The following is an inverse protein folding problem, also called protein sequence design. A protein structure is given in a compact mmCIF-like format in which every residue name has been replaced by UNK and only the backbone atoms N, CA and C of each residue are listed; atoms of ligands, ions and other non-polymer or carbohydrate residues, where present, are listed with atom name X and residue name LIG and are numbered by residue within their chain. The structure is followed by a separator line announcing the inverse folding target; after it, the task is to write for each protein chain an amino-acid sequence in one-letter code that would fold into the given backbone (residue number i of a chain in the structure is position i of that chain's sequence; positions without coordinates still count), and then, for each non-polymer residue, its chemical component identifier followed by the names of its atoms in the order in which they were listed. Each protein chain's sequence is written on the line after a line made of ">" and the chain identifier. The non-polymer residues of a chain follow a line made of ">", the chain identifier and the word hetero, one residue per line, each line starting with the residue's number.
data_IF_108975193028
#
_entry.id   IF_108975193028
#
_cell.length_a   1.000
_cell.length_b   1.000
_cell.length_c   1.000
_cell.angle_alpha   90.00
_cell.angle_beta   90.00
_cell.angle_gamma   90.00
#
_symmetry.space_group_name_H-M   'P 1'
#
loop_
_entity.id
_entity.type
_entity.pdbx_description
1 polymer ?
#
# COMPACT_ATOMS: atom_id res chain seq x y z
N UNK A 1 -36.74 -44.48 -3.32
CA UNK A 1 -35.77 -43.36 -3.62
C UNK A 1 -35.32 -42.99 -2.01
N UNK A 2 -33.78 -42.94 -2.57
CA UNK A 2 -32.50 -42.27 -1.29
C UNK A 2 -31.70 -41.91 -1.75
N UNK A 3 -31.35 -40.58 -2.16
CA UNK A 3 -30.60 -39.78 -2.58
C UNK A 3 -29.34 -39.82 -1.48
N UNK A 4 -28.40 -40.57 -2.27
CA UNK A 4 -26.93 -40.52 -1.35
C UNK A 4 -26.78 -39.12 -1.26
N UNK A 5 -26.54 -38.18 -0.63
CA UNK A 5 -25.54 -36.83 -0.30
C UNK A 5 -24.45 -36.80 -0.24
N UNK A 6 -23.80 -36.87 -1.33
CA UNK A 6 -22.04 -36.77 -1.71
C UNK A 6 -21.75 -35.71 -0.74
N UNK A 7 -21.10 -35.55 0.72
CA UNK A 7 -20.58 -34.92 1.37
C UNK A 7 -19.12 -34.59 0.87
N UNK A 8 -18.85 -33.34 -0.12
CA UNK A 8 -17.94 -33.01 -0.05
C UNK A 8 -17.18 -32.48 0.71
N UNK A 9 -16.05 -33.83 0.90
CA UNK A 9 -14.93 -33.14 1.85
C UNK A 9 -13.81 -32.06 0.90
N UNK A 10 -14.06 -30.87 1.25
CA UNK A 10 -13.33 -30.18 0.96
C UNK A 10 -11.57 -30.63 1.75
N UNK A 11 -10.78 -30.82 1.02
CA UNK A 11 -9.00 -31.15 1.07
C UNK A 11 -8.63 -29.87 1.40
N UNK A 12 -9.19 -29.31 2.85
CA UNK A 12 -7.38 -28.39 3.52
C UNK A 12 -6.41 -29.06 3.10
N UNK A 13 -6.02 -29.31 1.69
CA UNK A 13 -4.32 -29.22 1.51
C UNK A 13 -3.92 -28.05 2.54
N UNK A 14 -2.88 -29.09 3.58
CA UNK A 14 -2.23 -28.22 4.31
C UNK A 14 -1.87 -26.97 3.19
N UNK A 15 -1.28 -25.85 3.71
CA UNK A 15 -0.09 -24.99 3.45
C UNK A 15 0.60 -25.37 3.80
N UNK A 16 1.47 -26.18 3.30
CA UNK A 16 2.97 -26.14 3.41
C UNK A 16 3.87 -25.57 3.33
N UNK A 17 4.99 -25.36 3.81
CA UNK A 17 5.71 -23.88 3.41
C UNK A 17 7.27 -24.87 3.43
N UNK A 18 7.98 -24.96 2.03
CA UNK A 18 9.20 -25.08 2.54
C UNK A 18 10.33 -24.29 2.92
N UNK A 19 10.96 -24.17 3.83
CA UNK A 19 12.12 -23.59 4.49
C UNK A 19 13.54 -24.02 4.17
N UNK A 20 14.11 -23.60 3.96
CA UNK A 20 15.72 -23.73 3.85
C UNK A 20 15.80 -24.20 5.44
N UNK A 21 16.88 -24.92 5.61
CA UNK A 21 17.29 -25.77 6.52
C UNK A 21 17.95 -24.89 7.21
N UNK A 22 19.22 -24.18 7.01
CA UNK A 22 19.44 -23.14 7.42
C UNK A 22 18.66 -21.98 8.01
N UNK A 23 18.00 -21.66 7.71
CA UNK A 23 16.98 -20.72 7.99
C UNK A 23 16.42 -21.24 8.93
N UNK A 24 16.00 -21.85 9.69
CA UNK A 24 15.36 -22.80 10.74
C UNK A 24 16.53 -22.52 11.96
N UNK A 25 17.66 -23.18 11.49
CA UNK A 25 19.12 -23.30 12.41
C UNK A 25 19.54 -21.45 12.79
N UNK A 26 19.39 -20.67 12.42
CA UNK A 26 19.10 -19.22 12.29
C UNK A 26 17.96 -18.62 13.36
N UNK A 27 16.79 -19.22 13.13
CA UNK A 27 16.10 -19.10 13.93
C UNK A 27 15.97 -19.67 15.70
N UNK A 28 16.57 -20.99 15.04
CA UNK A 28 16.48 -21.57 17.08
C UNK A 28 17.94 -20.59 17.54
N UNK A 29 19.49 -20.06 16.67
CA UNK A 29 19.97 -19.47 17.38
C UNK A 29 19.65 -18.28 18.17
N UNK A 30 18.43 -17.64 17.01
CA UNK A 30 18.10 -16.15 17.55
C UNK A 30 16.93 -16.26 18.89
N UNK A 31 16.17 -17.80 19.18
CA UNK A 31 15.85 -17.89 20.13
C UNK A 31 16.46 -18.04 21.28
N UNK A 32 17.48 -18.95 21.07
CA UNK A 32 18.36 -19.38 22.20
C UNK A 32 19.22 -18.00 22.87
N UNK A 33 19.97 -17.07 21.93
CA UNK A 33 20.31 -15.50 22.37
C UNK A 33 19.13 -14.89 23.32
N UNK A 34 17.75 -15.30 22.62
CA UNK A 34 16.33 -14.34 23.44
C UNK A 34 16.40 -15.21 24.60
N UNK A 35 16.42 -16.70 24.89
CA UNK A 35 16.45 -17.16 26.47
C UNK A 35 17.57 -16.65 27.09
N UNK A 36 18.87 -16.38 26.87
CA UNK A 36 20.30 -16.01 27.39
C UNK A 36 19.65 -14.37 28.28
N UNK A 37 18.91 -13.85 26.80
CA UNK A 37 18.78 -12.19 27.81
C UNK A 37 17.59 -12.02 28.69
N UNK A 38 16.62 -12.95 28.23
CA UNK A 38 15.45 -12.93 29.75
C UNK A 38 16.28 -13.47 30.67
N UNK A 39 17.22 -14.65 30.76
CA UNK A 39 17.57 -14.97 31.59
C UNK A 39 18.62 -13.55 32.36
N UNK A 40 19.33 -12.97 31.96
CA UNK A 40 20.00 -11.82 32.41
C UNK A 40 19.16 -11.09 32.99
N UNK A 41 17.72 -10.46 32.13
CA UNK A 41 16.94 -9.49 32.80
C UNK A 41 16.11 -9.96 34.25
N UNK A 42 15.81 -11.11 34.05
CA UNK A 42 15.66 -11.51 35.37
C UNK A 42 16.14 -11.68 36.40
N UNK A 43 18.17 -12.08 36.24
CA UNK A 43 18.59 -11.47 37.34
C UNK A 43 18.87 -10.30 37.82
N UNK A 44 18.40 -9.28 36.67
CA UNK A 44 18.83 -8.15 37.02
C UNK A 44 17.63 -7.00 37.54
N UNK A 45 16.36 -7.78 37.56
CA UNK A 45 15.31 -7.26 38.25
C UNK A 45 15.51 -7.40 39.81
N UNK A 46 16.87 -8.13 40.10
CA UNK A 46 16.78 -8.62 41.50
C UNK A 46 18.16 -7.11 42.31
N UNK A 47 18.58 -6.34 40.99
CA UNK A 47 20.10 -5.65 41.37
C UNK A 47 19.62 -4.08 40.74
N UNK A 48 19.16 -2.96 41.22
CA UNK A 48 19.16 -1.65 41.02
C UNK A 48 20.02 -1.14 40.42
N UNK A 49 21.27 -1.75 39.32
CA UNK A 49 21.51 -1.14 38.61
C UNK A 49 21.35 -0.60 37.25
N UNK A 50 20.59 0.75 37.04
CA UNK A 50 20.60 1.32 35.57
C UNK A 50 21.00 0.75 34.80
N UNK A 51 22.30 0.96 34.56
CA UNK A 51 23.48 0.76 33.03
C UNK A 51 23.45 -0.32 32.84
N UNK A 52 22.93 -1.20 33.61
CA UNK A 52 23.38 -3.19 33.50
C UNK A 52 21.89 -2.84 32.67
N UNK A 53 20.58 -2.44 33.24
CA UNK A 53 19.44 -2.63 32.46
C UNK A 53 19.66 -2.03 31.16
N UNK A 54 20.22 -0.75 30.97
CA UNK A 54 19.62 -0.08 29.78
C UNK A 54 20.82 -1.43 28.39
N UNK A 55 21.98 -1.79 28.89
CA UNK A 55 22.80 -2.89 28.06
C UNK A 55 21.62 -4.32 27.84
N UNK A 56 20.99 -4.24 28.59
CA UNK A 56 20.21 -5.50 28.68
C UNK A 56 18.83 -5.59 27.53
N UNK A 57 18.37 -4.03 27.59
CA UNK A 57 17.49 -3.58 26.94
C UNK A 57 18.17 -3.38 25.11
N UNK A 58 19.22 -2.45 25.06
CA UNK A 58 19.70 -2.45 23.54
C UNK A 58 19.90 -3.93 22.79
N UNK A 59 20.76 -4.80 23.90
CA UNK A 59 20.51 -6.20 23.10
C UNK A 59 19.69 -7.06 22.99
N UNK A 60 18.54 -7.13 23.27
CA UNK A 60 17.45 -7.44 23.63
C UNK A 60 16.84 -6.52 22.17
N UNK A 61 16.85 -5.62 21.74
CA UNK A 61 16.09 -4.94 20.56
C UNK A 61 17.31 -5.44 19.29
N UNK A 62 18.36 -5.37 19.66
CA UNK A 62 19.26 -5.81 18.72
C UNK A 62 19.06 -7.99 18.24
N UNK A 63 18.78 -8.53 19.42
CA UNK A 63 17.99 -9.86 18.91
C UNK A 63 16.63 -9.91 18.49
N UNK A 64 15.95 -8.83 19.00
CA UNK A 64 14.13 -8.80 18.16
C UNK A 64 14.70 -8.60 16.90
N UNK A 65 15.30 -7.63 16.75
CA UNK A 65 15.29 -7.02 15.14
C UNK A 65 15.97 -8.40 14.10
N UNK A 66 16.61 -8.87 14.98
CA UNK A 66 17.39 -9.88 14.16
C UNK A 66 16.63 -11.35 14.28
N UNK A 67 15.83 -11.61 15.03
CA UNK A 67 14.30 -12.64 14.58
C UNK A 67 13.34 -12.34 14.02
N UNK A 68 13.59 -10.72 14.01
CA UNK A 68 12.03 -10.46 12.98
C UNK A 68 12.66 -10.34 11.37
N UNK A 69 13.69 -10.74 11.51
CA UNK A 69 14.51 -10.56 9.84
C UNK A 69 14.66 -11.91 9.48
N UNK A 70 15.56 -13.03 10.64
CA UNK A 70 15.25 -14.19 10.20
C UNK A 70 13.37 -14.93 9.81
N UNK A 71 12.74 -14.52 10.67
CA UNK A 71 11.45 -14.78 10.42
C UNK A 71 10.98 -14.53 8.90
N UNK A 72 11.04 -12.81 8.53
CA UNK A 72 10.27 -12.66 7.63
C UNK A 72 11.23 -13.11 6.24
N UNK A 73 12.86 -13.20 6.16
CA UNK A 73 13.31 -14.41 5.02
C UNK A 73 12.77 -15.89 5.31
N UNK A 74 12.52 -16.77 6.01
CA UNK A 74 11.54 -18.03 6.17
C UNK A 74 10.01 -17.95 5.41
N UNK A 75 9.45 -16.28 5.29
CA UNK A 75 8.29 -16.37 4.55
C UNK A 75 8.28 -16.21 2.91
N UNK A 76 9.47 -15.49 2.32
CA UNK A 76 9.94 -15.07 1.21
C UNK A 76 10.18 -16.01 0.26
N UNK A 77 9.51 -15.45 -0.63
CA UNK A 77 9.52 -17.03 -2.24
C UNK A 77 10.03 -16.08 -3.14
N UNK A 78 10.90 -16.51 -3.87
CA UNK A 78 11.39 -15.70 -4.95
C UNK A 78 10.23 -15.80 -6.45
N UNK A 79 10.17 -14.36 -7.05
CA UNK A 79 9.55 -13.85 -7.85
C UNK A 79 9.36 -14.23 -8.72
N UNK A 80 10.16 -15.35 -9.11
CA UNK A 80 9.82 -16.18 -9.91
C UNK A 80 8.54 -16.57 -11.15
N UNK A 81 8.12 -17.17 -9.55
CA UNK A 81 6.69 -17.78 -9.41
C UNK A 81 5.63 -16.94 -10.38
N UNK A 82 5.90 -15.58 -10.00
CA UNK A 82 5.11 -14.67 -10.56
C UNK A 82 5.21 -14.40 -12.24
N UNK A 83 6.63 -14.36 -12.25
CA UNK A 83 7.28 -13.95 -13.82
C UNK A 83 7.20 -15.38 -14.62
N UNK A 84 7.31 -16.74 -14.10
CA UNK A 84 7.04 -17.65 -15.32
C UNK A 84 5.43 -17.62 -15.92
N UNK A 85 4.39 -16.88 -15.39
CA UNK A 85 2.90 -16.92 -16.29
C UNK A 85 3.25 -15.99 -17.79
N UNK A 86 4.41 -14.79 -17.38
CA UNK A 86 4.35 -13.84 -18.32
C UNK A 86 4.66 -14.27 -20.24
N UNK A 87 5.63 -15.15 -20.34
CA UNK A 87 6.02 -15.73 -21.41
C UNK A 87 4.99 -16.03 -22.26
N UNK A 88 3.92 -16.75 -21.29
CA UNK A 88 2.79 -17.48 -22.19
C UNK A 88 2.05 -16.48 -22.40
N UNK A 89 1.54 -15.58 -21.54
CA UNK A 89 0.69 -14.44 -21.95
C UNK A 89 1.24 -13.45 -23.31
N UNK A 90 2.12 -13.06 -22.73
CA UNK A 90 2.86 -12.14 -24.01
C UNK A 90 2.43 -12.69 -24.84
N UNK A 91 2.62 -13.60 -25.26
CA UNK A 91 3.36 -14.95 -26.78
C UNK A 91 1.78 -14.88 -27.41
N UNK A 92 0.65 -15.00 -26.31
CA UNK A 92 -0.76 -14.79 -26.86
C UNK A 92 -0.96 -13.52 -27.26
N UNK A 93 -0.75 -12.61 -26.36
CA UNK A 93 -1.18 -11.22 -26.27
C UNK A 93 -0.63 -10.80 -28.14
N UNK A 94 0.99 -11.28 -28.29
CA UNK A 94 1.36 -10.40 -29.18
C UNK A 94 0.55 -11.30 -30.53
N UNK A 95 0.36 -12.67 -30.77
CA UNK A 95 -0.86 -13.11 -31.90
C UNK A 95 -2.38 -12.41 -32.25
N UNK A 96 -2.54 -12.29 -30.76
CA UNK A 96 -3.67 -11.27 -30.84
C UNK A 96 -3.86 -10.15 -31.55
N UNK A 97 -2.81 -9.32 -31.62
CA UNK A 97 -2.81 -8.11 -31.53
C UNK A 97 -1.96 -7.92 -32.29
N UNK A 98 -1.45 -8.61 -33.11
CA UNK A 98 -0.16 -9.03 -34.43
C UNK A 98 1.06 -7.71 -34.13
N UNK A 99 1.57 -8.23 -33.35
CA UNK A 99 2.95 -7.27 -33.15
C UNK A 99 3.93 -8.41 -32.71
N UNK A 100 4.95 -8.14 -32.95
CA UNK A 100 6.26 -8.64 -32.39
C UNK A 100 6.76 -8.27 -31.29
N UNK A 101 7.14 -8.90 -30.42
CA UNK A 101 7.22 -8.59 -28.91
C UNK A 101 8.32 -9.66 -28.20
N UNK A 102 9.46 -8.76 -27.62
CA UNK A 102 10.44 -9.66 -27.01
C UNK A 102 10.03 -9.56 -25.69
N UNK A 103 10.57 -10.14 -24.62
CA UNK A 103 9.96 -10.28 -23.38
C UNK A 103 11.45 -10.56 -22.67
N UNK A 104 12.10 -9.50 -22.05
CA UNK A 104 13.54 -10.06 -21.30
C UNK A 104 12.97 -9.59 -19.38
N UNK A 105 13.31 -10.59 -18.99
CA UNK A 105 13.07 -10.52 -17.18
C UNK A 105 14.24 -10.73 -16.95
N UNK A 106 14.39 -10.26 -15.36
CA UNK A 106 15.92 -10.17 -14.95
C UNK A 106 15.45 -10.19 -13.30
N UNK A 107 16.23 -10.26 -12.18
CA UNK A 107 16.30 -10.76 -10.84
C UNK A 107 15.12 -11.97 -10.60
N UNK A 108 14.48 -12.88 -11.47
CA UNK A 108 13.84 -13.49 -10.93
C UNK A 108 13.75 -14.52 -9.80
N UNK A 109 15.40 -14.06 -9.04
CA UNK A 109 15.37 -15.17 -7.59
C UNK A 109 15.17 -13.96 -6.60
N UNK A 110 14.63 -12.40 -6.94
CA UNK A 110 14.14 -12.20 -5.88
C UNK A 110 13.63 -12.09 -4.98
N UNK A 111 13.78 -12.26 -3.74
CA UNK A 111 12.56 -12.79 -2.87
C UNK A 111 11.70 -12.11 -2.02
N UNK A 112 10.42 -12.03 -2.15
CA UNK A 112 9.30 -11.55 -1.51
C UNK A 112 8.94 -11.61 -0.95
N UNK A 113 7.91 -11.57 0.13
CA UNK A 113 6.89 -11.41 0.92
C UNK A 113 5.67 -12.88 0.35
N UNK A 114 5.24 -13.89 0.47
CA UNK A 114 4.36 -14.71 -0.16
C UNK A 114 3.00 -13.98 -0.27
N UNK A 115 2.50 -13.49 0.70
CA UNK A 115 1.10 -12.32 0.33
C UNK A 115 1.77 -12.15 -0.82
N UNK A 116 2.54 -10.98 -0.81
CA UNK A 116 2.97 -10.40 -1.70
C UNK A 116 2.89 -10.48 -3.01
N UNK A 117 3.35 -11.67 -3.41
CA UNK A 117 3.30 -12.48 -4.61
C UNK A 117 1.90 -13.17 -4.71
N UNK A 118 1.19 -13.19 -3.84
CA UNK A 118 -0.29 -13.64 -4.71
C UNK A 118 -1.00 -12.53 -4.44
N UNK A 119 -0.76 -11.13 -4.33
CA UNK A 119 -1.27 -9.93 -4.67
C UNK A 119 -0.83 -9.07 -5.83
N UNK A 120 0.17 -9.22 -5.95
CA UNK A 120 1.11 -8.44 -7.00
C UNK A 120 0.80 -9.35 -8.43
N UNK A 121 0.32 -10.05 -8.41
CA UNK A 121 0.21 -10.71 -9.92
C UNK A 121 -0.67 -10.21 -10.73
N UNK A 122 -2.10 -9.68 -10.37
CA UNK A 122 -2.84 -9.07 -11.06
C UNK A 122 -2.40 -7.92 -11.49
N UNK A 123 -1.96 -6.97 -10.76
CA UNK A 123 -1.57 -5.68 -11.21
C UNK A 123 -0.07 -5.76 -11.99
N UNK A 124 0.71 -6.51 -12.03
CA UNK A 124 1.79 -6.92 -13.14
C UNK A 124 1.39 -7.70 -14.62
N UNK A 125 0.51 -8.21 -14.80
CA UNK A 125 -0.68 -8.90 -15.68
C UNK A 125 -1.42 -7.06 -16.27
N UNK A 126 -1.71 -6.68 -15.77
CA UNK A 126 -2.60 -5.49 -16.19
C UNK A 126 -1.22 -4.35 -16.66
N UNK A 127 -0.23 -3.94 -15.81
CA UNK A 127 1.05 -2.90 -16.67
C UNK A 127 1.36 -3.69 -18.19
N UNK A 128 1.36 -5.03 -17.99
CA UNK A 128 2.12 -5.71 -19.24
C UNK A 128 1.40 -5.76 -20.14
N UNK A 129 0.45 -5.77 -20.27
CA UNK A 129 -0.86 -6.02 -20.90
C UNK A 129 -1.10 -4.41 -21.42
N UNK A 130 -0.95 -3.47 -20.52
CA UNK A 130 -0.74 -1.98 -21.09
C UNK A 130 0.21 -1.39 -22.25
N UNK A 131 1.43 -1.81 -21.57
CA UNK A 131 2.49 -2.00 -22.55
C UNK A 131 2.63 -2.38 -23.79
N UNK A 132 1.84 -3.56 -23.94
CA UNK A 132 1.65 -3.77 -25.10
C UNK A 132 0.72 -3.78 -26.24
N UNK A 133 -0.67 -3.12 -25.40
CA UNK A 133 -2.00 -2.97 -26.47
C UNK A 133 -1.68 -1.58 -26.64
N UNK A 134 -1.63 -0.81 -26.08
CA UNK A 134 -1.30 0.77 -26.14
C UNK A 134 0.00 1.15 -26.25
N UNK A 135 1.40 1.01 -25.12
CA UNK A 135 2.73 1.11 -25.42
C UNK A 135 3.23 0.94 -26.81
N UNK A 136 3.66 -0.70 -27.26
CA UNK A 136 3.87 -1.05 -28.00
C UNK A 136 3.44 -0.71 -29.37
N UNK A 137 4.23 -0.34 -30.68
CA UNK A 137 3.02 0.46 -32.08
C UNK A 137 3.99 -0.99 -32.48
N UNK A 138 2.53 -1.09 -33.85
CA UNK A 138 2.70 -2.37 -34.90
C UNK A 138 4.12 -1.88 -35.61
N UNK A 139 4.82 -3.53 -35.97
CA UNK A 139 6.08 -3.71 -37.17
C UNK A 139 6.00 -2.02 -37.78
N UNK A 140 4.82 -1.87 -38.42
CA UNK A 140 4.93 -1.49 -39.48
C UNK A 140 5.54 0.16 -39.13
N UNK A 141 4.32 0.53 -38.08
CA UNK A 141 4.68 2.25 -37.34
C UNK A 141 5.89 2.20 -36.59
N UNK A 142 6.39 1.03 -36.28
CA UNK A 142 8.01 1.43 -35.53
C UNK A 142 8.70 1.33 -36.50
N UNK A 143 9.17 0.58 -37.71
CA UNK A 143 9.88 1.26 -39.03
C UNK A 143 10.27 2.69 -39.18
N UNK A 144 8.77 3.29 -39.11
CA UNK A 144 8.35 4.52 -39.47
C UNK A 144 9.08 5.32 -38.64
N UNK A 145 9.18 5.37 -37.48
CA UNK A 145 10.13 6.01 -36.28
C UNK A 145 11.56 5.56 -35.98
N UNK A 146 12.05 4.76 -37.17
CA UNK A 146 13.27 4.11 -36.97
C UNK A 146 13.30 3.20 -35.72
N UNK A 147 12.47 2.43 -35.35
CA UNK A 147 12.52 1.27 -34.12
C UNK A 147 12.84 0.54 -34.66
N UNK A 148 13.33 -0.39 -33.73
CA UNK A 148 13.03 -2.14 -34.70
C UNK A 148 11.54 -2.67 -34.91
N UNK A 149 11.36 -3.87 -35.61
CA UNK A 149 10.17 -4.24 -36.12
C UNK A 149 9.66 -5.24 -34.30
N UNK A 150 10.81 -5.71 -33.42
CA UNK A 150 10.17 -6.55 -32.45
C UNK A 150 10.30 -5.34 -31.13
N UNK A 151 9.23 -4.94 -30.83
CA UNK A 151 9.35 -4.09 -29.33
C UNK A 151 9.96 -4.96 -28.16
N UNK A 152 10.55 -4.12 -27.09
CA UNK A 152 10.78 -4.83 -26.00
C UNK A 152 9.81 -4.42 -24.54
N UNK A 153 9.79 -5.46 -23.82
CA UNK A 153 9.47 -5.54 -22.85
C UNK A 153 10.20 -5.70 -21.56
N UNK A 154 10.92 -4.93 -21.13
CA UNK A 154 11.40 -5.20 -19.94
C UNK A 154 10.91 -5.47 -18.30
N UNK A 155 11.31 -6.61 -17.55
CA UNK A 155 10.76 -7.02 -16.48
C UNK A 155 12.07 -7.20 -15.50
N UNK A 156 11.68 -6.04 -14.92
CA UNK A 156 13.25 -6.22 -13.70
C UNK A 156 12.33 -6.71 -12.16
N UNK A 157 13.35 -7.18 -11.24
CA UNK A 157 12.87 -7.31 -9.99
C UNK A 157 14.28 -6.90 -9.29
N UNK A 158 14.68 -6.38 -7.86
CA UNK A 158 15.84 -6.30 -7.27
C UNK A 158 15.23 -5.55 -6.18
N UNK A 159 16.59 -5.61 -5.18
CA UNK A 159 16.13 -5.62 -3.77
C UNK A 159 17.23 -3.71 -3.85
N UNK A 160 16.16 -3.27 -3.02
CA UNK A 160 16.80 -1.73 -2.87
C UNK A 160 16.51 -1.03 -1.39
N UNK A 161 17.76 -1.23 -0.35
CA UNK A 161 17.45 -0.55 0.64
C UNK A 161 16.11 -2.10 1.30
N UNK A 162 15.05 -1.41 2.13
CA UNK A 162 14.29 -2.01 2.57
C UNK A 162 13.19 -2.53 1.77
N UNK A 163 12.97 -2.10 0.38
CA UNK A 163 11.85 -2.30 -0.62
C UNK A 163 12.55 -3.18 -1.41
N UNK A 164 11.50 -4.11 -2.20
CA UNK A 164 11.50 -4.63 -3.41
C UNK A 164 11.62 -3.75 -4.53
N UNK A 165 11.97 -3.34 -5.35
CA UNK A 165 11.51 -2.99 -6.41
C UNK A 165 11.21 -3.38 -7.50
N UNK A 166 10.11 -3.27 -8.40
CA UNK A 166 9.59 -4.25 -9.27
C UNK A 166 9.65 -3.21 -10.41
N UNK A 167 10.42 -3.48 -11.90
CA UNK A 167 10.26 -2.36 -12.48
C UNK A 167 9.79 -3.16 -14.18
N UNK A 168 8.47 -2.52 -15.08
CA UNK A 168 8.48 -2.47 -16.36
C UNK A 168 8.69 -1.77 -16.93
N UNK A 169 9.41 -1.77 -18.15
CA UNK A 169 9.98 -0.74 -19.07
C UNK A 169 9.52 -1.37 -20.23
N UNK A 170 8.78 -0.46 -21.16
CA UNK A 170 8.42 -0.57 -22.68
C UNK A 170 9.49 0.31 -23.62
N UNK A 171 9.81 -0.21 -24.81
CA UNK A 171 10.29 0.50 -26.22
C UNK A 171 9.02 1.30 -26.64
N UNK A 172 7.87 1.32 -26.28
CA UNK A 172 7.10 1.40 -26.77
C UNK A 172 6.70 3.42 -27.22
N UNK A 173 5.25 3.77 -27.70
CA UNK A 173 5.04 5.25 -28.39
C UNK A 173 5.30 6.10 -27.14
N UNK A 174 5.53 5.44 -25.62
CA UNK A 174 5.54 6.63 -24.65
C UNK A 174 4.22 7.47 -24.38
N UNK A 175 3.94 8.18 -23.40
CA UNK A 175 2.73 8.89 -23.08
C UNK A 175 3.00 10.15 -23.64
N UNK A 176 1.73 10.90 -24.23
CA UNK A 176 1.53 12.16 -24.65
C UNK A 176 1.37 13.03 -23.29
N UNK A 177 2.03 14.05 -22.85
CA UNK A 177 1.55 14.76 -21.59
C UNK A 177 0.44 16.15 -21.90
N UNK A 178 0.59 16.20 -22.95
CA UNK A 178 -0.10 17.06 -23.91
C UNK A 178 -1.84 16.12 -23.81
N UNK A 179 -1.79 15.14 -24.30
CA UNK A 179 -3.59 14.53 -24.70
C UNK A 179 -4.02 14.36 -23.14
N UNK A 180 -3.37 13.83 -22.35
CA UNK A 180 -3.27 14.09 -21.05
C UNK A 180 -4.07 14.96 -20.24
N UNK A 181 -3.19 16.26 -20.48
CA UNK A 181 -3.57 17.88 -20.08
C UNK A 181 -5.06 17.56 -20.74
N UNK A 182 -5.12 17.83 -21.84
CA UNK A 182 -6.04 17.79 -22.50
C UNK A 182 -7.43 16.98 -22.17
N UNK A 183 -7.62 15.76 -22.29
CA UNK A 183 -8.51 14.65 -21.17
C UNK A 183 -8.93 14.70 -19.64
N UNK A 184 -7.87 15.65 -19.45
CA UNK A 184 -8.09 15.56 -18.06
C UNK A 184 -9.29 17.07 -17.41
N UNK A 185 -8.69 18.32 -18.49
CA UNK A 185 -9.54 19.39 -18.33
C UNK A 185 -11.32 19.05 -19.06
N UNK A 186 -11.34 18.16 -19.89
CA UNK A 186 -12.19 17.94 -20.81
C UNK A 186 -13.15 16.88 -19.77
N UNK A 187 -12.49 16.19 -19.19
CA UNK A 187 -13.12 15.24 -18.02
C UNK A 187 -13.21 16.12 -16.54
N UNK A 188 -13.44 17.50 -16.12
CA UNK A 188 -13.29 18.48 -15.27
C UNK A 188 -12.49 17.72 -14.19
N UNK A 189 -11.51 17.12 -14.18
CA UNK A 189 -11.22 16.12 -13.31
C UNK A 189 -9.99 17.36 -12.50
N UNK A 190 -9.16 18.49 -13.31
CA UNK A 190 -8.28 19.95 -12.83
C UNK A 190 -8.93 20.99 -14.06
N UNK A 191 -8.39 22.08 -13.28
CA UNK A 191 -9.30 23.19 -13.85
C UNK A 191 -7.74 23.73 -15.00
N UNK A 192 -8.29 24.35 -15.84
CA UNK A 192 -6.83 24.52 -16.68
C UNK A 192 -5.56 25.71 -16.23
N UNK A 193 -6.07 26.14 -15.05
CA UNK A 193 -5.04 27.01 -14.56
C UNK A 193 -4.19 26.38 -13.72
N UNK A 194 -4.72 25.00 -13.30
CA UNK A 194 -3.94 24.03 -12.19
C UNK A 194 -3.26 23.47 -13.11
N UNK A 195 -3.83 22.84 -14.15
CA UNK A 195 -2.75 21.82 -14.82
C UNK A 195 -2.08 22.27 -15.74
N UNK A 196 -1.75 23.82 -15.66
CA UNK A 196 -0.68 24.57 -16.47
C UNK A 196 0.51 24.61 -15.69
N UNK A 197 0.28 24.12 -14.26
CA UNK A 197 1.44 24.72 -13.14
C UNK A 197 2.00 23.24 -12.64
N UNK A 198 1.01 21.97 -12.82
CA UNK A 198 2.02 20.92 -13.16
C UNK A 198 3.26 20.52 -13.80
N UNK A 199 3.94 19.97 -13.14
CA UNK A 199 5.22 19.15 -13.42
C UNK A 199 4.26 17.73 -14.26
N UNK A 200 5.67 17.40 -15.20
CA UNK A 200 5.25 15.99 -15.68
C UNK A 200 4.86 15.03 -14.95
N UNK A 201 5.26 14.92 -14.11
CA UNK A 201 5.20 13.53 -12.94
C UNK A 201 3.74 13.42 -12.31
N UNK A 202 3.55 14.81 -11.85
CA UNK A 202 2.18 14.83 -11.42
C UNK A 202 1.35 15.08 -12.55
N UNK A 203 1.23 14.94 -13.76
CA UNK A 203 0.46 14.92 -14.88
C UNK A 203 0.34 13.51 -14.93
N UNK A 204 1.54 12.66 -15.14
CA UNK A 204 1.70 11.06 -14.65
C UNK A 204 0.60 10.63 -13.77
N UNK A 205 0.64 10.94 -12.60
CA UNK A 205 -0.18 10.47 -11.65
C UNK A 205 -1.69 10.52 -11.45
N UNK A 206 -2.28 12.23 -12.72
CA UNK A 206 -3.50 11.63 -13.12
C UNK A 206 -3.98 10.68 -13.87
N UNK A 207 -3.25 10.04 -14.13
CA UNK A 207 -3.74 8.97 -14.86
C UNK A 207 -4.16 7.39 -14.23
N UNK A 208 -3.60 7.76 -12.43
CA UNK A 208 -3.91 6.40 -11.41
C UNK A 208 -5.23 7.30 -10.75
N UNK A 209 -6.25 8.44 -11.29
CA UNK A 209 -7.29 9.03 -10.62
C UNK A 209 -8.21 7.88 -11.07
N UNK A 210 -9.54 7.68 -10.45
CA UNK A 210 -10.44 6.78 -10.37
C UNK A 210 -11.26 7.31 -11.50
N UNK A 211 -11.42 6.61 -12.71
CA UNK A 211 -12.00 6.89 -13.81
C UNK A 211 -11.73 7.62 -14.65
N UNK A 212 -10.47 7.87 -14.93
CA UNK A 212 -9.85 8.20 -15.98
C UNK A 212 -9.08 7.20 -16.58
N UNK A 213 -9.65 7.81 -18.13
CA UNK A 213 -9.17 7.12 -19.14
C UNK A 213 -8.91 7.84 -20.64
N UNK A 214 -7.64 7.51 -20.56
CA UNK A 214 -7.29 7.95 -22.40
C UNK A 214 -8.08 7.77 -23.63
N UNK A 215 -8.69 6.25 -23.34
CA UNK A 215 -9.44 5.54 -24.55
C UNK A 215 -10.93 5.94 -24.51
N UNK A 216 -11.33 6.44 -25.46
CA UNK A 216 -12.56 7.11 -26.00
C UNK A 216 -14.05 6.10 -25.84
N UNK A 217 -13.41 4.41 -26.59
CA UNK A 217 -14.17 3.38 -26.23
C UNK A 217 -14.01 2.54 -24.81
N UNK A 218 -15.14 1.97 -24.60
CA UNK A 218 -14.98 1.06 -23.49
C UNK A 218 -15.25 -0.50 -24.63
N UNK A 219 -14.15 -0.91 -24.23
CA UNK A 219 -13.79 -2.31 -24.80
C UNK A 219 -14.27 -3.32 -24.23
N UNK A 220 -15.46 -4.24 -24.71
CA UNK A 220 -15.94 -5.01 -24.14
C UNK A 220 -15.15 -6.49 -23.83
N UNK A 221 -14.11 -5.96 -24.08
CA UNK A 221 -13.25 -7.00 -23.28
C UNK A 221 -12.40 -7.08 -22.05
N UNK A 222 -12.92 -5.95 -21.66
CA UNK A 222 -11.78 -5.07 -20.18
C UNK A 222 -13.50 -5.54 -19.04
N UNK A 223 -14.12 -6.57 -18.87
CA UNK A 223 -15.46 -6.29 -18.13
C UNK A 223 -15.27 -6.81 -16.53
N UNK A 224 -14.32 -6.09 -16.52
CA UNK A 224 -14.12 -5.71 -14.57
C UNK A 224 -13.90 -4.30 -14.76
N UNK A 225 -14.07 -3.28 -15.73
CA UNK A 225 -13.36 -1.90 -15.54
C UNK A 225 -11.68 -1.87 -14.38
N UNK A 226 -10.91 -2.17 -15.17
CA UNK A 226 -9.49 -2.30 -14.39
C UNK A 226 -9.30 -0.92 -15.13
N UNK A 227 -8.88 -0.04 -14.60
CA UNK A 227 -8.05 1.03 -15.06
C UNK A 227 -6.74 0.91 -13.98
N UNK A 228 -5.91 2.06 -14.22
CA UNK A 228 -4.28 2.10 -13.47
C UNK A 228 -5.05 2.34 -11.70
N UNK A 229 -6.15 3.29 -11.73
CA UNK A 229 -6.57 3.45 -10.25
C UNK A 229 -6.59 1.94 -9.69
N UNK A 230 -7.12 1.10 -10.25
CA UNK A 230 -7.58 -0.33 -9.86
C UNK A 230 -5.59 -0.94 -8.95
N UNK A 231 -4.88 -0.61 -10.08
CA UNK A 231 -3.29 -1.16 -9.99
C UNK A 231 -2.98 -0.36 -8.60
N UNK A 232 -2.61 0.64 -8.77
CA UNK A 232 -2.60 1.49 -7.59
C UNK A 232 -3.08 1.03 -6.54
N UNK A 233 -4.37 1.16 -6.13
CA UNK A 233 -5.26 0.71 -4.94
C UNK A 233 -4.84 -0.54 -4.37
N UNK A 234 -4.47 -1.73 -5.48
CA UNK A 234 -3.52 -3.16 -4.73
C UNK A 234 -2.45 -2.94 -4.30
N UNK A 235 -1.42 -1.70 -5.00
CA UNK A 235 -0.24 -1.57 -4.43
C UNK A 235 0.03 -1.32 -3.47
N UNK A 236 -0.91 -0.23 -3.13
CA UNK A 236 -1.01 0.67 -1.77
C UNK A 236 -1.60 -0.28 -0.49
N UNK A 237 -2.89 -1.31 -1.30
CA UNK A 237 -3.26 -2.16 0.02
C UNK A 237 -2.18 -3.24 0.47
N UNK A 238 -0.85 -3.34 0.01
CA UNK A 238 0.06 -4.06 0.32
C UNK A 238 0.70 -3.05 0.59
N UNK A 239 0.70 -1.77 1.06
CA UNK A 239 1.65 -1.05 1.29
C UNK A 239 3.29 -0.33 0.44
N UNK A 240 2.84 -1.02 -0.74
CA UNK A 240 3.68 -0.47 -2.13
C UNK A 240 2.95 1.12 -2.27
N UNK A 241 3.94 1.36 -3.23
CA UNK A 241 3.98 2.96 -4.33
C UNK A 241 3.99 2.26 -5.43
N UNK A 242 3.75 3.23 -6.57
CA UNK A 242 3.90 3.04 -7.31
C UNK A 242 4.09 4.57 -8.36
N UNK A 243 5.03 4.45 -9.61
CA UNK A 243 5.58 5.67 -10.22
C UNK A 243 5.44 5.03 -11.14
N UNK A 244 5.07 6.14 -12.48
CA UNK A 244 5.67 6.31 -13.60
C UNK A 244 6.38 7.39 -14.39
N UNK A 245 7.44 6.98 -14.97
CA UNK A 245 7.77 7.92 -16.04
C UNK A 245 7.76 7.85 -17.23
N UNK A 246 7.69 8.55 -18.59
CA UNK A 246 7.45 8.13 -19.99
C UNK A 246 7.66 9.23 -20.50
N UNK A 247 8.78 8.77 -21.75
CA UNK A 247 8.87 9.66 -22.60
C UNK A 247 8.18 9.63 -24.20
N UNK A 248 7.85 10.35 -25.24
CA UNK A 248 7.42 10.45 -26.10
C UNK A 248 8.40 9.65 -27.26
N UNK A 249 8.07 8.34 -27.87
CA UNK A 249 8.58 7.48 -28.67
C UNK A 249 9.86 6.94 -28.18
N UNK A 250 10.08 7.14 -26.68
CA UNK A 250 11.01 6.22 -25.82
C UNK A 250 10.83 4.90 -25.55
N UNK A 251 9.10 5.50 -24.85
CA UNK A 251 8.10 4.12 -23.95
C UNK A 251 8.09 4.80 -22.65
N UNK A 252 7.47 3.90 -22.06
CA UNK A 252 7.36 3.80 -20.22
C UNK A 252 7.57 2.65 -19.77
N UNK A 253 8.01 3.57 -18.09
CA UNK A 253 8.53 2.95 -17.05
C UNK A 253 7.90 3.19 -15.58
N UNK A 254 7.42 1.58 -15.41
CA UNK A 254 6.52 1.38 -14.37
C UNK A 254 7.34 1.23 -13.67
N UNK A 255 7.39 1.96 -11.94
CA UNK A 255 8.38 1.66 -11.02
C UNK A 255 7.29 1.41 -9.45
N UNK A 256 7.51 -0.26 -8.92
CA UNK A 256 6.76 -0.68 -8.17
C UNK A 256 7.59 -0.83 -7.12
N UNK A 257 7.49 -0.31 -5.59
CA UNK A 257 8.29 -0.34 -4.45
C UNK A 257 7.48 -0.87 -3.16
N UNK A 258 7.86 -2.29 -2.87
CA UNK A 258 7.23 -2.77 -1.80
C UNK A 258 8.06 -3.30 -0.93
N UNK A 259 7.38 -2.49 0.22
CA UNK A 259 8.41 -3.01 1.33
C UNK A 259 8.55 -4.56 2.08
N UNK A 260 9.83 -4.71 2.80
CA UNK A 260 10.44 -6.16 2.90
C UNK A 260 9.75 -7.12 3.65
N UNK A 261 9.43 -5.89 4.90
CA UNK A 261 8.96 -6.16 6.54
C UNK A 261 7.32 -5.99 6.94
N UNK A 262 6.96 -6.84 7.76
CA UNK A 262 5.17 -6.26 7.66
C UNK A 262 5.10 -5.25 7.81
N UNK A 263 3.87 -4.97 7.77
CA UNK A 263 3.16 -3.68 7.92
C UNK A 263 3.27 -2.54 9.09
N UNK A 264 4.76 -2.25 9.71
CA UNK A 264 5.02 -1.09 10.63
C UNK A 264 4.80 0.17 9.74
N UNK A 265 3.93 1.00 10.82
CA UNK A 265 3.66 2.20 10.35
C UNK A 265 3.90 2.87 11.13
N UNK A 266 3.81 4.41 11.37
CA UNK A 266 3.81 5.52 12.20
C UNK A 266 2.35 6.40 12.25
N UNK A 267 2.14 5.66 13.56
CA UNK A 267 0.83 6.09 14.01
C UNK A 267 0.69 7.02 15.00
N UNK A 268 -0.42 8.21 14.76
CA UNK A 268 -0.33 8.77 15.85
C UNK A 268 -1.56 8.26 16.72
N UNK A 269 -1.09 8.13 18.11
CA UNK A 269 -2.32 7.39 19.02
C UNK A 269 -2.86 8.66 19.79
N UNK A 270 -4.57 8.27 19.88
CA UNK A 270 -5.39 9.13 20.29
C UNK A 270 -6.22 8.67 21.32
N UNK A 271 -7.10 9.44 21.63
CA UNK A 271 -8.00 8.74 22.75
C UNK A 271 -9.35 9.01 22.92
N UNK A 272 -10.46 8.06 22.33
CA UNK A 272 -11.67 8.55 22.36
C UNK A 272 -12.20 7.81 23.50
N UNK A 273 -12.79 8.42 24.61
CA UNK A 273 -13.43 7.77 26.10
C UNK A 273 -12.25 7.09 27.05
N UNK A 274 -12.30 5.93 26.90
CA UNK A 274 -10.86 5.07 27.53
C UNK A 274 -10.30 4.53 26.52
N UNK A 275 -10.97 4.47 25.66
CA UNK A 275 -10.47 3.65 24.21
C UNK A 275 -9.14 4.18 23.43
N UNK A 276 -8.41 3.82 22.73
CA UNK A 276 -7.26 4.17 22.04
C UNK A 276 -7.43 3.57 20.80
N UNK A 277 -7.19 5.08 19.93
CA UNK A 277 -7.17 4.73 18.45
C UNK A 277 -5.65 4.72 17.80
N UNK A 278 -5.53 4.31 16.80
CA UNK A 278 -4.40 4.63 15.76
C UNK A 278 -4.63 5.28 14.91
N UNK A 279 -3.92 6.53 14.65
CA UNK A 279 -4.31 7.68 12.68
C UNK A 279 -3.14 7.33 12.54
N UNK A 280 -2.90 6.33 11.11
CA UNK A 280 -1.71 6.77 10.61
C UNK A 280 -1.24 7.77 9.97
N UNK A 281 0.25 8.20 10.77
CA UNK A 281 0.65 9.70 9.95
C UNK A 281 0.73 9.92 8.60
N UNK A 282 1.03 9.11 7.77
CA UNK A 282 0.48 8.95 6.71
C UNK A 282 0.18 9.97 5.48
N UNK A 283 -1.23 10.04 6.33
CA UNK A 283 -2.97 10.41 6.48
C UNK A 283 -2.95 12.12 7.26
N UNK A 284 -2.41 12.27 8.05
CA UNK A 284 -2.41 13.32 9.01
C UNK A 284 -1.81 14.73 8.67
N UNK A 285 -1.99 15.75 8.32
CA UNK A 285 -2.08 17.26 7.20
C UNK A 285 -1.42 17.81 8.59
N UNK A 286 -1.77 17.84 9.84
CA UNK A 286 -1.91 18.65 10.85
C UNK A 286 -2.17 18.67 12.20
N UNK A 287 -1.96 18.70 12.96
CA UNK A 287 -3.13 18.83 14.61
C UNK A 287 -3.26 20.13 15.06
N UNK A 288 -4.42 20.53 15.24
CA UNK A 288 -4.43 21.97 16.07
C UNK A 288 -5.82 21.73 17.01
N UNK A 289 -6.11 22.81 17.90
CA UNK A 289 -7.01 22.75 18.64
C UNK A 289 -7.82 23.64 18.05
N UNK A 290 -9.28 23.69 18.91
CA UNK A 290 -10.23 24.64 18.58
C UNK A 290 -11.25 24.74 19.44
N UNK A 291 -11.89 26.20 19.55
CA UNK A 291 -12.88 26.31 20.88
C UNK A 291 -14.11 26.07 20.09
N UNK A 292 -15.43 25.95 20.84
CA UNK A 292 -16.62 25.99 20.78
C UNK A 292 -17.16 27.40 19.77
N UNK A 293 -16.46 28.04 19.78
CA UNK A 293 -17.26 29.56 18.56
C UNK A 293 -15.76 29.87 17.34
N UNK A 294 -14.99 28.03 17.05
CA UNK A 294 -14.50 27.70 15.96
C UNK A 294 -15.57 27.55 15.19
N UNK A 295 -16.13 26.57 15.53
CA UNK A 295 -17.29 25.37 15.12
C UNK A 295 -18.37 26.18 14.38
N UNK A 296 -18.77 26.28 12.90
CA UNK A 296 -19.89 26.69 12.55
C UNK A 296 -20.70 25.45 12.22
N UNK A 297 -21.91 25.43 12.23
CA UNK A 297 -22.70 24.84 11.58
C UNK A 297 -23.48 25.15 9.94
N UNK A 298 -23.30 24.25 8.69
CA UNK A 298 -23.56 25.07 7.47
C UNK A 298 -24.01 23.45 7.01
N UNK A 299 -25.45 23.63 6.73
CA UNK A 299 -26.34 22.84 6.42
C UNK A 299 -26.60 21.41 7.03
N UNK A 300 -26.49 21.45 8.39
CA UNK A 300 -26.33 20.49 9.31
C UNK A 300 -25.22 19.67 9.67
N UNK A 301 -24.32 20.40 8.50
CA UNK A 301 -22.45 19.58 9.25
C UNK A 301 -21.90 20.66 9.92
N UNK A 302 -21.07 20.26 10.94
CA UNK A 302 -20.23 21.04 11.26
C UNK A 302 -18.91 20.97 10.74
N UNK A 303 -18.44 22.41 10.30
CA UNK A 303 -17.40 22.69 9.93
C UNK A 303 -16.13 23.75 10.84
N UNK A 304 -15.02 23.71 10.57
CA UNK A 304 -14.33 24.93 11.17
C UNK A 304 -13.36 25.56 10.10
N UNK A 305 -13.15 26.92 10.13
CA UNK A 305 -12.02 27.18 9.36
C UNK A 305 -10.67 27.31 9.33
N UNK A 306 -10.10 26.84 8.37
CA UNK A 306 -8.83 27.00 8.77
C UNK A 306 -7.98 26.97 7.92
N UNK A 307 -7.05 28.11 7.97
CA UNK A 307 -6.10 28.94 6.68
C UNK A 307 -6.68 28.96 5.41
N UNK A 308 -8.08 30.02 6.07
CA UNK A 308 -9.20 30.25 5.12
C UNK A 308 -9.58 29.76 3.97
N UNK A 309 -10.26 27.83 4.49
CA UNK A 309 -10.59 27.13 4.15
C UNK A 309 -11.55 26.40 4.89
N UNK A 310 -12.95 25.77 4.56
CA UNK A 310 -13.78 25.61 5.86
C UNK A 310 -13.53 23.91 5.34
N UNK A 311 -13.02 23.51 7.17
CA UNK A 311 -13.12 21.74 6.92
C UNK A 311 -13.81 20.82 8.04
N UNK A 312 -14.48 20.38 7.22
CA UNK A 312 -15.73 18.99 8.15
C UNK A 312 -15.53 18.85 8.98
N UNK A 313 -15.90 18.56 10.32
CA UNK A 313 -15.62 18.03 11.60
C UNK A 313 -16.04 16.93 11.43
N UNK A 314 -15.27 15.99 12.23
CA UNK A 314 -16.05 14.19 11.91
C UNK A 314 -15.79 13.68 13.65
N UNK A 315 -17.09 13.99 14.44
CA UNK A 315 -16.96 13.65 15.82
C UNK A 315 -16.63 12.05 16.04
N UNK A 316 -15.08 11.74 16.08
CA UNK A 316 -14.98 10.28 15.62
C UNK A 316 -15.54 9.26 17.17
N UNK A 317 -16.00 9.89 18.55
CA UNK A 317 -16.50 9.46 19.28
C UNK A 317 -18.13 8.91 18.72
N UNK A 318 -18.68 10.04 17.99
CA UNK A 318 -20.09 9.19 17.45
C UNK A 318 -20.02 8.64 16.53
N UNK A 319 -19.10 8.62 15.18
CA UNK A 319 -19.00 7.34 14.59
C UNK A 319 -18.47 5.97 15.29
N UNK A 320 -17.67 6.11 16.31
CA UNK A 320 -17.66 4.78 16.94
C UNK A 320 -18.13 4.30 17.81
N UNK A 321 -19.52 5.10 18.31
CA UNK A 321 -20.21 4.49 18.92
C UNK A 321 -19.81 5.02 20.63
N UNK A 322 -19.11 5.79 20.53
CA UNK A 322 -18.65 5.87 22.20
C UNK A 322 -18.84 6.58 22.99
N UNK A 323 -19.43 6.62 24.00
CA UNK A 323 -19.88 7.50 25.24
C UNK A 323 -18.95 8.39 25.58
N UNK A 324 -18.57 9.66 25.09
CA UNK A 324 -17.64 10.95 25.54
C UNK A 324 -18.22 11.59 26.71
N UNK A 325 -17.95 11.33 27.79
CA UNK A 325 -17.78 12.11 29.07
C UNK A 325 -17.16 13.27 29.61
N UNK A 326 -16.49 13.94 28.46
CA UNK A 326 -15.19 15.14 28.75
C UNK A 326 -16.54 16.29 27.80
N UNK A 327 -16.70 16.97 28.25
CA UNK A 327 -17.23 18.59 27.48
C UNK A 327 -16.29 18.96 28.19
N UNK A 328 -15.09 19.51 27.22
CA UNK A 328 -14.11 20.43 27.31
C UNK A 328 -14.38 21.53 26.59
N UNK A 329 -13.55 22.61 27.10
CA UNK A 329 -13.81 23.91 26.32
C UNK A 329 -12.89 24.04 25.18
N UNK A 330 -11.86 23.41 24.82
CA UNK A 330 -10.95 23.27 23.95
C UNK A 330 -10.88 21.92 23.49
N UNK A 331 -10.73 21.47 22.44
CA UNK A 331 -11.26 20.10 21.36
C UNK A 331 -9.71 20.14 20.48
N UNK A 332 -9.38 18.83 20.21
CA UNK A 332 -8.01 18.79 19.61
C UNK A 332 -8.52 18.44 18.61
N UNK A 333 -8.63 18.39 17.34
CA UNK A 333 -8.59 18.33 15.63
C UNK A 333 -6.99 17.80 14.93
N UNK A 334 -7.41 16.28 15.01
CA UNK A 334 -6.31 16.28 14.01
C UNK A 334 -6.93 15.74 12.41
N UNK A 335 -6.31 16.94 11.62
CA UNK A 335 -6.80 16.90 10.33
C UNK A 335 -6.17 16.07 9.47
N UNK A 336 -6.60 14.98 8.58
CA UNK A 336 -6.43 14.50 7.66
C UNK A 336 -6.86 14.54 6.29
N UNK A 337 -5.89 14.21 5.44
CA UNK A 337 -6.46 14.30 4.03
C UNK A 337 -6.50 12.76 3.40
N UNK A 338 -7.72 12.88 2.30
CA UNK A 338 -7.33 12.01 0.86
C UNK A 338 -7.59 12.50 -0.65
N UNK A 339 -6.48 12.72 -0.82
CA UNK A 339 -6.66 13.28 -2.41
C UNK A 339 -6.72 14.84 -1.52
N UNK A 340 -7.45 15.66 -2.54
CA UNK A 340 -8.06 17.28 -2.23
C UNK A 340 -9.09 17.01 -1.42
N UNK A 341 -9.83 16.42 -0.87
CA UNK A 341 -10.34 15.71 0.23
C UNK A 341 -9.90 16.03 1.73
N UNK A 342 -10.41 17.24 2.66
CA UNK A 342 -9.85 16.70 4.00
C UNK A 342 -10.85 16.89 4.79
N UNK A 343 -10.48 16.25 6.53
CA UNK A 343 -11.67 16.31 7.53
C UNK A 343 -10.96 16.88 8.70
N UNK A 344 -11.64 17.06 9.61
CA UNK A 344 -10.94 17.43 10.86
C UNK A 344 -11.67 16.25 12.18
N UNK A 345 -10.73 15.20 12.11
CA UNK A 345 -10.96 14.13 13.17
C UNK A 345 -11.22 14.72 14.83
N UNK A 346 -12.07 14.93 15.15
CA UNK A 346 -12.72 15.52 17.02
C UNK A 346 -11.85 14.66 17.40
N UNK A 347 -10.88 14.38 18.69
CA UNK A 347 -10.34 13.45 19.27
C UNK A 347 -10.39 14.08 21.06
N UNK A 348 -10.83 13.22 22.15
CA UNK A 348 -10.38 13.81 23.32
C UNK A 348 -9.26 13.74 23.79
N UNK A 349 -8.38 13.27 22.97
CA UNK A 349 -6.92 14.01 23.84
C UNK A 349 -5.89 12.85 23.06
N UNK A 350 -4.39 13.13 22.88
CA UNK A 350 -3.29 13.28 21.77
C UNK A 350 -2.42 12.15 23.00
N UNK A 351 -2.23 10.71 23.11
CA UNK A 351 -1.06 9.88 23.53
C UNK A 351 0.58 10.65 23.28
N UNK A 352 0.78 10.02 21.43
CA UNK A 352 1.72 10.53 20.92
C UNK A 352 1.68 9.98 20.02
N UNK A 353 2.72 10.05 19.50
CA UNK A 353 3.36 9.35 17.75
C UNK A 353 4.18 8.10 18.70
N UNK A 354 3.65 6.78 17.43
CA UNK A 354 4.55 5.25 17.91
C UNK A 354 4.47 4.53 16.33
N UNK A 355 5.39 3.97 16.12
CA UNK A 355 5.49 2.74 15.41
C UNK A 355 4.85 1.72 15.77
N UNK A 356 4.18 0.98 15.35
CA UNK A 356 2.89 -0.08 15.59
C UNK A 356 2.87 -0.61 14.73
N UNK A 357 2.58 -2.42 14.39
CA UNK A 357 2.62 -3.53 13.42
C UNK A 357 1.38 -3.11 13.56
N UNK A 358 0.97 -3.83 12.27
CA UNK A 358 -0.60 -3.69 11.44
C UNK A 358 -0.66 -5.03 11.88
N UNK A 359 -1.93 -5.51 12.25
CA UNK A 359 -2.35 -6.82 12.20
C UNK A 359 -4.21 -6.76 11.39
N UNK A 360 -3.99 -7.77 10.50
CA UNK A 360 -5.05 -7.50 9.86
C UNK A 360 -6.37 -8.01 11.06
N UNK A 361 -7.39 -7.00 11.30
CA UNK A 361 -8.90 -7.74 11.49
C UNK A 361 -8.78 -9.50 11.36
N UNK A 362 -8.71 -9.82 10.11
CA UNK A 362 -9.11 -11.11 10.15
C UNK A 362 -10.69 -11.39 9.31
N UNK A 363 -11.24 -12.18 8.46
CA UNK A 363 -12.17 -12.71 7.53
C UNK A 363 -13.10 -12.26 8.58
N UNK A 364 -13.81 -12.59 10.10
CA UNK A 364 -14.53 -11.88 10.63
C UNK A 364 -15.34 -10.29 10.89
N UNK A 365 -13.91 -9.57 10.79
CA UNK A 365 -13.79 -8.24 11.05
C UNK A 365 -13.57 -7.29 9.95
N UNK A 366 -13.80 -8.32 8.48
CA UNK A 366 -13.54 -7.50 7.10
C UNK A 366 -14.35 -6.58 6.79
N UNK A 367 -14.95 -6.66 7.43
CA UNK A 367 -16.49 -5.55 7.27
C UNK A 367 -16.82 -4.11 7.87
N UNK A 368 -15.57 -3.61 8.47
CA UNK A 368 -15.84 -2.95 9.67
C UNK A 368 -15.51 -1.24 8.71
N UNK A 369 -16.07 -0.77 8.50
CA UNK A 369 -15.92 0.51 7.49
C UNK A 369 -14.80 1.48 7.85
N UNK A 370 -14.71 1.46 8.94
CA UNK A 370 -13.91 2.84 9.58
C UNK A 370 -12.45 2.42 10.11
N UNK A 371 -11.92 0.92 9.97
CA UNK A 371 -10.88 0.23 10.11
C UNK A 371 -9.80 -0.38 9.44
N UNK A 372 -8.92 -0.17 9.43
CA UNK A 372 -7.54 -0.70 8.63
C UNK A 372 -6.93 -2.13 9.27
N UNK A 373 -7.01 -1.98 10.10
CA UNK A 373 -6.57 -3.06 11.13
C UNK A 373 -6.73 -2.46 12.80
N UNK A 374 -5.52 -3.99 13.56
CA UNK A 374 -5.49 -3.43 14.97
C UNK A 374 -3.96 -3.36 15.40
N UNK A 375 -3.65 -3.18 16.31
CA UNK A 375 -1.78 -3.29 16.69
C UNK A 375 -2.24 -3.45 18.57
N UNK A 376 -0.98 -4.12 18.58
CA UNK A 376 -1.12 -4.36 20.30
C UNK A 376 0.05 -3.33 20.70
N UNK A 377 -0.38 -2.78 21.70
CA UNK A 377 0.55 -1.62 22.32
C UNK A 377 1.44 -1.72 23.34
N UNK A 378 2.79 -1.21 23.85
CA UNK A 378 3.58 -1.58 24.36
C UNK A 378 2.86 -2.33 26.22
N UNK A 379 2.39 -1.78 26.34
CA UNK A 379 1.22 -2.59 27.40
C UNK A 379 0.23 -3.47 27.48
N UNK A 380 0.56 -4.32 26.32
CA UNK A 380 -0.35 -5.41 25.60
C UNK A 380 -1.50 -5.15 25.51
N UNK A 381 -2.75 -3.51 25.27
CA UNK A 381 -3.54 -3.08 25.12
C UNK A 381 -3.39 -3.25 23.74
N UNK A 382 -4.87 -3.50 22.88
CA UNK A 382 -5.38 -3.54 21.85
C UNK A 382 -5.33 -2.15 21.49
N UNK A 383 -5.32 -1.89 20.47
CA UNK A 383 -5.64 -0.40 19.73
C UNK A 383 -6.24 -0.49 18.38
N UNK A 384 -6.83 -0.12 17.73
CA UNK A 384 -7.75 -0.30 16.49
C UNK A 384 -6.98 0.83 15.52
N UNK A 385 -6.49 0.65 14.25
CA UNK A 385 -5.89 1.70 13.36
C UNK A 385 -7.13 1.88 12.25
N UNK A 386 -7.32 3.38 12.29
CA UNK A 386 -8.32 4.12 11.74
C UNK A 386 -8.31 4.49 10.28
N UNK A 387 -9.02 3.93 9.31
CA UNK A 387 -9.11 4.11 8.06
C UNK A 387 -9.53 5.17 7.24
N UNK A 388 -8.59 6.37 7.49
CA UNK A 388 -8.68 7.52 7.26
C UNK A 388 -9.47 7.62 5.97
N UNK A 389 -9.73 6.79 4.67
CA UNK A 389 -9.71 6.96 2.92
C UNK A 389 -10.68 6.48 3.30
N UNK A 390 -11.55 5.54 4.44
CA UNK A 390 -13.84 5.29 4.51
C UNK A 390 -14.07 5.92 5.57
N UNK A 391 -13.58 7.15 6.25
CA UNK A 391 -14.11 8.15 7.04
C UNK A 391 -14.29 9.46 6.29
N UNK A 392 -13.84 9.72 5.30
CA UNK A 392 -13.59 11.01 4.13
C UNK A 392 -14.50 10.26 2.73
#
# INVERSE_FOLDING_TARGET
>A
KEKNKVINRDSRVGKTVRVDIDRLDNLMNLVSELIIIKTRMDDLSGTSSKENMTEAIEYLERITTNLHDAVMKVRMVPVERVFNRFPRMVRDLSKELNKEINLEMSGEDTEVDRTVIDEIGDPLIHIIRNSIDHGIETPEERVKYGKSKEGTVELKAYADGNNVVIEVVDDGRGINVNEIKKKAIEKEIINRQEIELLSEEEVFTLLFTPGFSTSEEVSDVSGRGVGLDVVKSKIEAINGSIEMDSEVNKGTRFIIRIPLTLAIIQALLVKLGDETYAIPLSSITEITSITKNDVRNIQGQEIFLYRGKTIPIVKLNELMEIESTNILDEHVIVVVRKGEKQAGLLVDELIGQQEIVIKPLGKYLSNIKYLSGATILGNGSISLILDVNSII
#
